data_IF_140721143371
#
_entry.id   IF_140721143371
#
_cell.length_a   1.000
_cell.length_b   1.000
_cell.length_c   1.000
_cell.angle_alpha   90.00
_cell.angle_beta   90.00
_cell.angle_gamma   90.00
#
_symmetry.space_group_name_H-M   'P 1'
#
loop_
_entity.id
_entity.type
_entity.pdbx_description
1 polymer ?
#
# COMPACT_ATOMS: atom_id res chain seq x y z
N UNK A 1 -17.12 -5.47 27.19
CA UNK A 1 -15.90 -6.57 27.00
C UNK A 1 -14.60 -5.74 26.52
N UNK A 2 -13.51 -6.20 27.26
CA UNK A 2 -12.41 -5.49 26.23
C UNK A 2 -11.93 -6.34 25.26
N UNK A 3 -11.80 -5.98 23.92
CA UNK A 3 -11.53 -6.66 22.82
C UNK A 3 -9.74 -6.58 22.60
N UNK A 4 -9.36 -7.95 23.07
CA UNK A 4 -7.96 -7.78 22.45
C UNK A 4 -8.18 -7.99 21.05
N UNK A 5 -6.63 -7.67 21.12
CA UNK A 5 -5.73 -8.31 19.53
C UNK A 5 -6.13 -9.88 19.60
N UNK A 6 -6.26 -10.58 18.65
CA UNK A 6 -5.97 -11.91 18.29
C UNK A 6 -4.68 -12.16 18.32
N UNK A 7 -3.90 -12.69 19.63
CA UNK A 7 -2.66 -13.04 19.73
C UNK A 7 -1.75 -13.25 18.54
N UNK A 8 -2.40 -14.19 17.71
CA UNK A 8 -1.64 -14.72 16.46
C UNK A 8 -1.55 -13.46 15.43
N UNK A 9 -2.52 -12.23 15.33
CA UNK A 9 -2.64 -11.35 14.55
C UNK A 9 -1.67 -10.46 14.99
N UNK A 10 -1.37 -10.06 16.10
CA UNK A 10 -0.48 -9.25 16.73
C UNK A 10 0.69 -9.88 16.63
N UNK A 11 1.45 -11.40 16.90
CA UNK A 11 2.08 -11.90 16.03
C UNK A 11 2.77 -11.87 14.92
N UNK A 12 2.06 -12.15 13.90
CA UNK A 12 1.88 -12.07 12.76
C UNK A 12 2.40 -10.45 12.39
N UNK A 13 1.53 -9.37 12.58
CA UNK A 13 2.29 -7.85 12.83
C UNK A 13 3.29 -7.55 13.13
N UNK A 14 3.94 -7.70 14.71
CA UNK A 14 5.19 -7.74 15.01
C UNK A 14 6.56 -8.90 14.24
N UNK A 15 6.51 -10.35 14.02
CA UNK A 15 7.50 -10.99 13.64
C UNK A 15 7.55 -10.82 12.04
N UNK A 16 6.19 -10.80 10.97
CA UNK A 16 6.55 -10.93 9.96
C UNK A 16 5.85 -9.74 8.85
N UNK A 17 5.39 -8.80 9.55
CA UNK A 17 4.84 -7.50 8.51
C UNK A 17 5.92 -6.28 9.03
N UNK A 18 5.77 -5.59 10.00
CA UNK A 18 6.54 -4.53 10.68
C UNK A 18 8.07 -4.92 9.75
N UNK A 19 8.67 -5.79 10.40
CA UNK A 19 9.96 -5.81 10.28
C UNK A 19 10.58 -5.43 8.87
N UNK A 20 9.51 -6.14 7.48
CA UNK A 20 9.58 -6.11 6.13
C UNK A 20 9.34 -4.30 5.98
N UNK A 21 8.70 -4.05 6.43
CA UNK A 21 7.67 -2.71 6.09
C UNK A 21 8.13 -1.59 6.75
N UNK A 22 8.72 -2.03 7.96
CA UNK A 22 9.93 -0.57 8.40
C UNK A 22 11.44 -0.98 7.20
N UNK A 23 12.02 -1.84 7.00
CA UNK A 23 12.74 -2.08 6.47
C UNK A 23 12.91 -1.59 4.54
N UNK A 24 11.89 -1.69 3.98
CA UNK A 24 11.59 -1.57 2.82
C UNK A 24 10.72 -0.17 2.57
N UNK A 25 10.13 0.27 3.52
CA UNK A 25 8.74 1.74 3.07
C UNK A 25 10.12 2.67 2.79
N UNK A 26 9.82 3.43 1.22
CA UNK A 26 10.85 4.34 0.93
C UNK A 26 10.83 5.61 2.06
N UNK A 27 9.71 6.14 2.49
CA UNK A 27 9.40 6.98 3.39
C UNK A 27 10.17 7.08 4.68
N UNK A 28 11.49 8.03 5.37
CA UNK A 28 12.34 7.78 6.69
C UNK A 28 11.01 8.21 7.76
N UNK A 29 10.59 9.30 7.78
CA UNK A 29 10.03 9.45 8.85
C UNK A 29 9.01 7.96 9.31
N UNK A 30 8.19 7.29 8.07
CA UNK A 30 7.65 6.51 8.35
C UNK A 30 8.18 5.44 9.04
N UNK A 31 9.37 5.29 8.75
CA UNK A 31 10.31 3.95 9.52
C UNK A 31 10.73 4.08 10.67
N UNK A 32 10.81 5.38 10.77
CA UNK A 32 11.10 5.74 12.67
C UNK A 32 10.33 5.31 13.10
N UNK A 33 8.90 6.13 13.13
CA UNK A 33 7.86 5.96 13.32
C UNK A 33 6.76 4.40 13.38
N UNK A 34 7.22 3.39 12.48
CA UNK A 34 6.36 1.91 12.58
C UNK A 34 7.81 1.61 13.45
N UNK A 35 8.83 1.86 13.69
CA UNK A 35 10.47 1.36 14.27
C UNK A 35 9.67 1.75 15.60
N UNK A 36 9.34 2.91 16.01
CA UNK A 36 8.44 3.16 17.69
C UNK A 36 7.76 2.21 17.98
N UNK A 37 6.63 1.98 16.73
CA UNK A 37 5.80 1.42 17.09
C UNK A 37 5.45 -0.41 17.63
N UNK A 38 6.92 -0.76 16.55
CA UNK A 38 7.31 -1.83 16.84
C UNK A 38 7.97 -1.99 17.69
N UNK A 39 8.86 -1.26 18.41
CA UNK A 39 9.24 -0.91 19.85
C UNK A 39 8.48 -1.28 20.88
N UNK A 40 7.51 -0.74 20.63
CA UNK A 40 6.37 -0.75 21.93
C UNK A 40 5.26 -1.91 21.68
N UNK A 41 5.16 -2.51 20.36
CA UNK A 41 4.26 -4.18 20.71
C UNK A 41 5.01 -4.79 21.48
N UNK A 42 6.68 -5.11 20.96
CA UNK A 42 7.16 -6.05 21.54
C UNK A 42 7.69 -5.84 23.23
N UNK A 43 7.56 -4.26 24.28
CA UNK A 43 7.42 -4.31 25.15
C UNK A 43 5.68 -4.75 26.03
N UNK A 44 4.81 -5.28 25.81
CA UNK A 44 3.86 -6.20 26.06
C UNK A 44 4.20 -7.09 25.86
N UNK A 45 3.61 -7.70 27.57
CA UNK A 45 3.23 -9.26 27.44
C UNK A 45 2.02 -9.31 27.04
N UNK A 46 1.43 -10.70 26.29
CA UNK A 46 0.05 -10.88 26.11
C UNK A 46 -0.83 -10.05 25.20
N UNK A 47 -2.12 -9.88 25.74
CA UNK A 47 -2.73 -9.08 24.97
C UNK A 47 -2.61 -7.42 24.90
N UNK A 48 -2.62 -6.96 23.57
CA UNK A 48 -2.32 -5.27 23.73
C UNK A 48 -4.51 -5.00 23.82
N UNK A 49 -4.57 -4.24 24.91
CA UNK A 49 -6.18 -3.72 24.80
C UNK A 49 -6.14 -2.17 23.90
N UNK A 50 -7.27 -2.15 23.58
CA UNK A 50 -7.83 -0.95 22.34
C UNK A 50 -7.11 0.03 23.28
N UNK A 51 -7.19 0.38 24.37
CA UNK A 51 -6.55 1.52 25.17
C UNK A 51 -5.09 1.93 25.01
N UNK A 52 -4.47 0.68 25.10
CA UNK A 52 -3.08 0.51 24.96
C UNK A 52 -2.68 0.85 23.44
N UNK A 53 -3.33 0.01 22.61
CA UNK A 53 -3.23 0.54 20.98
C UNK A 53 -3.47 1.64 20.94
N UNK A 54 -4.20 2.83 21.17
CA UNK A 54 -4.43 4.01 21.25
C UNK A 54 -3.33 4.83 21.35
N UNK A 55 -2.85 4.28 22.69
CA UNK A 55 -1.73 5.10 23.51
C UNK A 55 -0.67 5.25 22.54
N UNK A 56 -0.11 3.52 22.01
CA UNK A 56 1.07 3.71 21.03
C UNK A 56 0.68 4.09 20.11
N UNK A 57 0.09 4.67 19.37
CA UNK A 57 -0.37 5.48 18.23
C UNK A 57 -0.71 6.89 18.80
N UNK A 58 -0.56 7.72 19.55
CA UNK A 58 -1.23 8.83 20.10
C UNK A 58 0.33 9.58 19.66
N UNK A 59 1.47 9.04 19.85
CA UNK A 59 2.72 9.38 19.82
C UNK A 59 3.07 9.55 18.08
N UNK A 60 2.26 9.12 17.46
CA UNK A 60 3.07 8.59 15.98
C UNK A 60 2.44 9.63 15.31
N UNK A 61 0.83 9.59 15.42
CA UNK A 61 -0.15 9.56 14.52
C UNK A 61 -1.11 10.84 15.20
N UNK A 62 -1.77 11.73 14.77
CA UNK A 62 -2.56 12.77 15.33
C UNK A 62 -3.94 11.59 15.14
N UNK A 63 -4.54 11.98 16.67
CA UNK A 63 -5.98 11.54 16.79
C UNK A 63 -7.07 12.11 15.37
N UNK A 64 -7.17 13.03 15.20
CA UNK A 64 -7.72 13.34 13.88
C UNK A 64 -7.89 12.93 12.71
N UNK A 65 -6.42 12.75 12.46
CA UNK A 65 -6.15 11.78 11.21
C UNK A 65 -6.16 10.54 11.02
N UNK A 66 -6.23 9.81 12.32
CA UNK A 66 -6.79 8.25 12.44
C UNK A 66 -8.12 8.41 12.71
N UNK A 67 -9.25 8.70 13.02
CA UNK A 67 -10.62 9.50 12.79
C UNK A 67 -11.29 9.87 11.36
N UNK A 68 -10.23 10.65 10.74
CA UNK A 68 -10.95 10.91 9.68
C UNK A 68 -9.94 10.97 8.54
N UNK A 69 -9.61 9.88 8.17
CA UNK A 69 -7.93 10.09 7.39
C UNK A 69 -8.68 10.48 5.82
N UNK A 70 -9.99 10.12 5.50
CA UNK A 70 -9.85 10.56 4.09
C UNK A 70 -9.86 12.21 3.84
N UNK A 71 -9.88 12.97 5.21
CA UNK A 71 -9.91 14.02 5.17
C UNK A 71 -7.60 14.86 4.80
N UNK A 72 -7.58 13.63 5.11
CA UNK A 72 -5.67 14.11 4.49
C UNK A 72 -5.18 13.09 3.35
N UNK A 73 -6.30 12.62 2.57
CA UNK A 73 -5.84 11.61 1.20
C UNK A 73 -5.64 12.51 0.01
N UNK A 74 -4.61 13.45 -0.52
CA UNK A 74 -4.34 13.47 -1.61
C UNK A 74 -5.33 12.88 -2.69
N UNK A 75 -5.59 11.32 -2.97
CA UNK A 75 -5.68 10.98 -4.42
C UNK A 75 -7.22 9.85 -4.08
N UNK A 76 -7.13 10.07 -2.37
CA UNK A 76 -7.77 8.38 -1.81
C UNK A 76 -9.23 9.10 -1.24
N UNK A 77 -9.95 8.22 -1.73
CA UNK A 77 -11.38 8.69 -0.73
C UNK A 77 -11.99 7.84 0.34
N UNK A 78 -11.40 6.49 0.58
CA UNK A 78 -11.39 5.71 1.07
C UNK A 78 -10.36 4.65 1.41
N UNK A 79 -11.00 3.82 2.25
CA UNK A 79 -9.68 2.97 2.91
C UNK A 79 -9.26 2.10 2.07
N UNK A 80 -10.09 1.28 1.07
CA UNK A 80 -9.50 0.28 0.32
C UNK A 80 -8.05 1.03 -0.53
N UNK A 81 -8.78 2.53 -1.15
CA UNK A 81 -7.63 2.89 -1.74
C UNK A 81 -6.20 3.38 -1.25
N UNK A 82 -6.45 3.82 -0.28
CA UNK A 82 -4.86 4.04 0.32
C UNK A 82 -4.39 2.72 0.68
N UNK A 83 -5.08 1.57 1.21
CA UNK A 83 -4.25 0.30 1.14
C UNK A 83 -3.60 -0.15 -0.30
N UNK A 84 -3.65 0.65 -1.33
CA UNK A 84 -3.31 0.06 -2.44
C UNK A 84 -2.22 1.29 -2.70
N UNK A 85 -2.60 2.23 -2.29
CA UNK A 85 -1.01 3.13 -2.33
C UNK A 85 0.01 2.41 -1.33
N UNK A 86 -0.78 2.03 -0.57
CA UNK A 86 0.82 1.47 0.48
C UNK A 86 1.35 0.73 0.46
N UNK A 87 0.42 -0.49 -0.26
CA UNK A 87 1.40 -1.21 -0.96
C UNK A 87 2.61 -1.22 -2.47
N UNK A 88 1.52 -0.25 -2.88
CA UNK A 88 2.47 0.23 -4.51
C UNK A 88 3.58 0.71 -3.71
N UNK A 89 3.52 1.98 -2.40
CA UNK A 89 4.59 2.21 -1.84
C UNK A 89 5.75 1.55 -1.19
N UNK A 90 5.67 -0.06 -1.04
CA UNK A 90 6.45 -1.06 -0.67
C UNK A 90 7.23 -1.58 -1.90
N UNK A 91 6.38 -2.32 -2.60
CA UNK A 91 7.31 -1.90 -3.62
C UNK A 91 8.14 -1.44 -4.45
N UNK A 92 8.00 -0.09 -4.31
CA UNK A 92 9.21 0.75 -4.68
C UNK A 92 10.04 1.24 -3.34
N UNK A 93 10.29 0.14 -2.35
CA UNK A 93 11.00 0.15 -1.87
C UNK A 93 12.24 -1.15 -1.56
N UNK A 94 11.76 -1.86 -2.64
CA UNK A 94 12.68 -2.99 -2.91
C UNK A 94 14.00 -2.78 -3.38
N UNK A 95 14.95 -3.22 -3.13
CA UNK A 95 16.73 -2.95 -3.20
C UNK A 95 16.92 -1.60 -2.86
N UNK A 96 16.29 -0.77 -1.83
CA UNK A 96 16.63 0.69 -1.74
C UNK A 96 17.70 1.08 -0.53
N UNK A 97 17.07 -0.13 0.39
CA UNK A 97 17.99 -0.56 1.52
C UNK A 97 18.42 -2.10 2.07
N UNK A 98 19.75 -2.41 2.36
CA UNK A 98 19.94 -3.01 2.57
C UNK A 98 19.99 -4.07 3.87
N UNK A 99 19.19 -3.93 4.71
CA UNK A 99 19.07 -4.33 6.04
C UNK A 99 18.29 -5.47 6.10
N UNK A 100 17.49 -5.73 5.00
CA UNK A 100 16.86 -7.47 4.86
C UNK A 100 18.09 -8.08 3.99
N UNK A 101 18.45 -9.07 4.79
CA UNK A 101 19.35 -10.17 4.45
C UNK A 101 19.43 -10.38 2.54
N UNK A 102 20.76 -9.59 2.56
CA UNK A 102 21.33 -9.98 1.17
C UNK A 102 20.89 -10.89 0.38
N UNK A 103 20.25 -11.17 0.20
CA UNK A 103 19.16 -12.19 -1.00
C UNK A 103 18.75 -11.98 -1.33
N UNK A 104 19.04 -12.68 -3.16
CA UNK A 104 18.42 -11.60 -4.46
C UNK A 104 16.27 -12.23 -4.05
N UNK A 105 15.59 -12.14 -2.91
CA UNK A 105 14.69 -12.56 -2.96
C UNK A 105 13.42 -11.09 -2.24
N UNK A 106 14.26 -10.06 -2.01
CA UNK A 106 13.82 -9.08 -1.48
C UNK A 106 12.17 -8.74 -1.78
N UNK A 107 12.21 -9.06 -3.29
CA UNK A 107 10.70 -8.46 -3.61
C UNK A 107 9.96 -9.54 -3.71
N UNK A 108 10.14 -10.92 -3.69
CA UNK A 108 9.02 -12.32 -2.83
C UNK A 108 8.64 -11.77 -1.70
N UNK A 109 9.97 -11.58 -0.82
CA UNK A 109 9.46 -11.09 0.63
C UNK A 109 8.57 -9.93 0.57
N UNK A 110 8.60 -8.93 -0.24
CA UNK A 110 7.36 -7.97 -0.12
C UNK A 110 6.46 -8.63 -0.95
N UNK A 111 6.17 -8.92 -1.72
CA UNK A 111 4.98 -9.61 -2.20
C UNK A 111 4.13 -10.39 -1.27
N UNK A 112 4.74 -11.60 -0.84
CA UNK A 112 4.37 -12.03 0.44
C UNK A 112 4.06 -11.83 1.38
N UNK A 113 4.41 -10.23 1.98
CA UNK A 113 4.09 -9.44 3.25
C UNK A 113 3.12 -8.70 2.90
N UNK A 114 2.58 -8.16 1.39
CA UNK A 114 1.47 -7.62 0.78
C UNK A 114 0.28 -8.83 0.77
N UNK A 115 0.60 -9.82 0.36
CA UNK A 115 -0.38 -11.20 0.67
C UNK A 115 -0.30 -11.69 2.40
N UNK A 116 0.96 -11.70 3.01
CA UNK A 116 0.25 -11.41 4.58
C UNK A 116 -1.02 -10.79 5.13
N UNK A 117 -0.59 -10.02 4.66
CA UNK A 117 -1.39 -8.63 4.68
C UNK A 117 -2.62 -8.58 4.68
N UNK A 118 -3.26 -8.81 3.35
CA UNK A 118 -4.67 -9.42 2.99
C UNK A 118 -5.15 -9.77 3.45
N UNK A 119 -4.33 -11.28 4.18
CA UNK A 119 -4.72 -12.76 4.81
C UNK A 119 -5.66 -12.14 6.14
N UNK A 120 -4.43 -11.36 6.66
CA UNK A 120 -4.92 -11.05 7.95
C UNK A 120 -5.54 -9.70 8.60
N UNK A 121 -5.27 -8.82 7.74
CA UNK A 121 -5.82 -7.39 7.88
C UNK A 121 -6.81 -6.16 7.17
N UNK A 122 -7.21 -7.21 6.00
CA UNK A 122 -7.92 -6.53 5.43
C UNK A 122 -9.49 -7.13 5.32
N UNK A 123 -10.50 -5.99 5.71
CA UNK A 123 -11.81 -5.87 5.76
C UNK A 123 -12.77 -6.74 5.17
N UNK A 124 -12.91 -6.72 4.10
CA UNK A 124 -13.19 -7.36 2.91
C UNK A 124 -13.07 -8.93 2.83
N UNK A 125 -13.22 -9.89 3.06
CA UNK A 125 -13.15 -11.32 3.05
C UNK A 125 -13.63 -11.88 1.46
N UNK A 126 -14.41 -11.74 0.69
CA UNK A 126 -14.11 -11.71 -0.81
C UNK A 126 -13.50 -11.06 -1.93
N UNK A 127 -12.90 -9.80 -1.38
CA UNK A 127 -11.97 -9.39 -1.69
C UNK A 127 -10.32 -9.60 -1.67
N UNK A 128 -10.22 -10.20 -0.21
CA UNK A 128 -9.23 -10.90 0.50
C UNK A 128 -8.67 -12.50 -0.66
N UNK A 129 -10.22 -13.33 -0.66
CA UNK A 129 -10.27 -14.28 -1.35
C UNK A 129 -9.46 -13.90 -2.70
N UNK A 130 -10.29 -13.13 -3.96
CA UNK A 130 -9.86 -12.70 -4.76
C UNK A 130 -8.23 -12.32 -4.94
N UNK A 131 -7.47 -11.49 -4.11
CA UNK A 131 -6.37 -11.32 -3.87
C UNK A 131 -5.41 -12.75 -3.80
N UNK A 132 -5.56 -13.51 -2.74
CA UNK A 132 -5.08 -14.82 -2.64
C UNK A 132 -5.14 -15.31 -3.56
N UNK A 133 -6.17 -16.07 -4.60
CA UNK A 133 -6.48 -16.88 -5.29
C UNK A 133 -5.47 -16.20 -6.28
N UNK A 134 -5.69 -14.82 -6.67
CA UNK A 134 -4.63 -14.07 -8.43
C UNK A 134 -3.55 -14.50 -7.91
N UNK A 135 -2.71 -14.11 -6.55
CA UNK A 135 -1.51 -14.58 -5.74
C UNK A 135 -1.01 -15.84 -6.04
N UNK A 136 -1.59 -16.89 -5.82
CA UNK A 136 -1.38 -18.43 -5.83
C UNK A 136 -1.62 -19.26 -7.05
N UNK A 137 -2.54 -18.25 -7.65
CA UNK A 137 -2.34 -18.40 -9.49
C UNK A 137 -1.02 -17.92 -10.35
N UNK A 138 -0.39 -17.60 -10.10
CA UNK A 138 0.60 -16.48 -10.71
C UNK A 138 -0.06 -15.29 -11.63
N UNK A 139 -0.98 -14.80 -11.05
CA UNK A 139 -1.76 -13.56 -12.20
C UNK A 139 -0.53 -12.63 -12.16
N UNK A 140 -1.03 -11.51 -13.29
CA UNK A 140 0.14 -10.50 -13.23
C UNK A 140 1.70 -10.79 -13.61
N UNK A 141 1.72 -12.15 -14.04
CA UNK A 141 3.13 -12.49 -13.86
C UNK A 141 4.09 -12.73 -12.90
N UNK A 142 3.41 -12.86 -11.89
CA UNK A 142 4.13 -12.85 -10.16
C UNK A 142 5.13 -13.78 -10.54
N UNK A 143 5.11 -15.03 -10.95
CA UNK A 143 6.29 -15.99 -11.52
C UNK A 143 6.99 -16.19 -12.16
N UNK A 144 7.03 -15.08 -12.82
CA UNK A 144 8.07 -15.11 -13.95
C UNK A 144 9.19 -14.38 -14.04
N UNK A 145 10.13 -14.04 -13.01
CA UNK A 145 11.18 -14.11 -11.79
C UNK A 145 10.91 -14.97 -10.89
N UNK A 146 12.50 -15.35 -10.86
CA UNK A 146 12.53 -16.35 -9.57
C UNK A 146 12.87 -15.44 -8.45
N UNK A 147 13.82 -14.44 -8.66
CA UNK A 147 14.44 -13.40 -7.47
C UNK A 147 13.81 -12.13 -8.47
N UNK A 148 12.46 -11.55 -7.69
CA UNK A 148 11.87 -10.23 -8.40
C UNK A 148 12.12 -9.06 -7.78
N UNK A 149 13.23 -8.22 -8.78
CA UNK A 149 13.67 -7.51 -8.44
C UNK A 149 12.67 -5.75 -8.18
N UNK A 150 12.86 -4.36 -8.02
CA UNK A 150 12.20 -3.54 -7.90
C UNK A 150 10.95 -3.61 -9.17
N UNK A 151 11.67 -3.64 -10.13
CA UNK A 151 10.89 -3.21 -11.13
C UNK A 151 9.33 -4.48 -11.66
N UNK A 152 9.88 -5.36 -11.24
CA UNK A 152 9.51 -6.80 -11.72
C UNK A 152 8.29 -6.70 -10.04
N UNK A 153 8.68 -5.81 -8.92
CA UNK A 153 7.87 -6.61 -8.12
C UNK A 153 6.63 -5.03 -8.04
N UNK A 154 7.18 -3.98 -8.40
CA UNK A 154 5.94 -3.06 -8.94
C UNK A 154 5.12 -3.15 -10.39
N UNK A 155 5.93 -3.76 -10.98
CA UNK A 155 4.72 -3.37 -12.34
C UNK A 155 3.85 -5.20 -11.99
N UNK A 156 4.30 -5.81 -11.21
CA UNK A 156 3.54 -7.11 -10.67
C UNK A 156 2.47 -6.85 -10.37
N UNK A 157 2.29 -6.03 -9.16
CA UNK A 157 0.75 -4.97 -8.24
C UNK A 157 0.37 -4.06 -9.41
N UNK A 158 0.92 -3.39 -9.84
CA UNK A 158 0.34 -2.50 -11.10
C UNK A 158 -0.82 -3.42 -11.96
N UNK A 159 -0.06 -4.17 -12.33
CA UNK A 159 -0.61 -5.10 -13.48
C UNK A 159 -2.18 -5.64 -12.89
N UNK A 160 -1.73 -6.16 -11.77
CA UNK A 160 -2.63 -6.96 -11.02
C UNK A 160 -3.78 -5.82 -10.59
N UNK A 161 -3.67 -4.97 -9.97
CA UNK A 161 -4.43 -3.56 -9.45
C UNK A 161 -5.31 -3.37 -10.94
N UNK A 162 -4.54 -3.03 -12.05
CA UNK A 162 -5.87 -2.83 -13.33
C UNK A 162 -6.50 -3.99 -13.31
N UNK A 163 -6.48 -5.17 -13.53
CA UNK A 163 -7.19 -6.66 -13.66
C UNK A 163 -8.58 -6.29 -12.15
N UNK A 164 -8.19 -5.81 -11.12
CA UNK A 164 -9.26 -5.59 -10.14
C UNK A 164 -9.91 -4.47 -10.71
N UNK A 165 -9.34 -3.72 -11.37
CA UNK A 165 -9.93 -2.10 -11.90
C UNK A 165 -11.04 -2.94 -13.14
N UNK A 166 -10.69 -3.35 -13.71
CA UNK A 166 -11.05 -4.34 -14.81
C UNK A 166 -12.32 -4.87 -14.23
N UNK A 167 -12.18 -5.87 -13.27
CA UNK A 167 -13.15 -7.05 -12.91
C UNK A 167 -14.62 -6.36 -12.10
N UNK A 168 -14.02 -5.44 -11.27
CA UNK A 168 -14.73 -4.78 -10.04
C UNK A 168 -15.56 -3.39 -10.97
N UNK A 169 -15.03 -3.04 -12.32
CA UNK A 169 -15.86 -1.81 -13.24
C UNK A 169 -17.30 -2.84 -13.75
N UNK A 170 -16.39 -4.06 -14.12
CA UNK A 170 -17.68 -4.58 -14.76
C UNK A 170 -18.85 -5.39 -14.03
N UNK A 171 -18.32 -5.94 -12.34
CA UNK A 171 -19.21 -5.96 -10.97
C UNK A 171 -20.25 -4.98 -11.48
N UNK A 172 -20.01 -3.77 -11.15
CA UNK A 172 -20.62 -2.28 -10.92
C UNK A 172 -21.42 -2.29 -13.00
N UNK A 173 -21.37 -2.96 -13.51
CA UNK A 173 -22.17 -2.59 -14.72
C UNK A 173 -21.38 -1.60 -16.08
N UNK A 174 -20.14 -0.98 -15.59
CA UNK A 174 -19.16 -0.24 -16.41
C UNK A 174 -18.50 -0.97 -17.38
N UNK A 175 -19.13 -1.08 -18.77
CA UNK A 175 -18.41 -2.34 -19.63
C UNK A 175 -18.49 -1.30 -20.79
N UNK A 176 -17.34 -1.49 -21.16
CA UNK A 176 -16.34 -1.07 -22.19
C UNK A 176 -15.86 0.39 -22.35
N UNK A 177 -15.86 0.47 -21.06
CA UNK A 177 -14.97 2.32 -20.84
C UNK A 177 -13.89 1.52 -20.52
N UNK A 178 -12.55 2.22 -20.57
CA UNK A 178 -11.28 2.32 -20.40
C UNK A 178 -10.98 2.43 -18.70
N UNK A 179 -10.75 1.43 -18.08
CA UNK A 179 -10.61 1.40 -16.30
C UNK A 179 -9.17 1.39 -16.31
N UNK A 180 -8.25 1.11 -17.31
CA UNK A 180 -6.79 0.80 -16.66
C UNK A 180 -6.11 2.54 -16.51
N UNK A 181 -5.40 2.32 -15.59
CA UNK A 181 -4.89 3.67 -14.62
C UNK A 181 -2.85 2.67 -14.82
N UNK A 182 -1.99 4.20 -15.54
CA UNK A 182 -2.69 5.67 -15.79
C UNK A 182 -3.27 5.74 -16.89
N UNK A 183 -4.52 6.36 -17.24
CA UNK A 183 -5.05 7.33 -18.52
C UNK A 183 -4.01 8.13 -18.93
N UNK A 184 -4.59 8.17 -20.54
CA UNK A 184 -3.56 8.81 -20.78
C UNK A 184 -3.38 10.55 -20.52
N UNK A 185 -3.88 10.99 -20.11
CA UNK A 185 -3.57 12.25 -19.65
C UNK A 185 -3.08 11.81 -18.13
N UNK A 186 -3.12 11.16 -17.80
CA UNK A 186 -2.06 11.08 -16.62
C UNK A 186 -0.81 10.75 -16.45
N UNK A 187 -0.37 10.24 -17.84
CA UNK A 187 1.03 9.40 -18.39
C UNK A 187 0.61 9.29 -19.83
N UNK A 188 1.32 10.68 -20.43
CA UNK A 188 1.06 10.75 -22.27
C UNK A 188 1.98 9.99 -22.57
N UNK A 189 3.22 9.25 -21.89
CA UNK A 189 4.05 8.00 -22.36
C UNK A 189 3.98 6.82 -21.63
N UNK A 190 2.94 6.81 -21.30
CA UNK A 190 2.72 5.36 -20.84
C UNK A 190 1.72 4.50 -21.51
N UNK A 191 1.19 4.88 -22.68
CA UNK A 191 0.29 4.05 -23.32
C UNK A 191 0.53 4.26 -24.93
N UNK A 192 1.15 2.84 -25.65
CA UNK A 192 1.22 3.44 -26.86
C UNK A 192 -0.05 2.46 -27.51
N UNK A 193 -0.39 3.69 -28.17
CA UNK A 193 -1.72 3.49 -28.88
C UNK A 193 -0.99 3.53 -30.25
N UNK A 194 -2.06 2.19 -31.32
CA UNK A 194 -1.97 1.58 -32.41
C UNK A 194 -3.14 2.37 -33.64
N UNK A 195 -2.46 2.79 -34.01
CA UNK A 195 -3.18 4.43 -35.20
C UNK A 195 -4.13 3.60 -35.94
N UNK A 196 -5.26 4.82 -35.33
CA UNK A 196 -6.75 4.45 -36.16
C UNK A 196 -8.23 3.75 -35.06
N UNK A 197 -7.81 3.61 -33.86
CA UNK A 197 -8.36 2.52 -32.80
C UNK A 197 -8.66 3.06 -31.61
N UNK A 198 -9.83 3.58 -31.14
CA UNK A 198 -9.30 4.12 -29.72
C UNK A 198 -9.73 3.24 -28.37
N UNK A 199 -8.88 2.90 -27.76
CA UNK A 199 -8.63 1.81 -26.60
C UNK A 199 -7.75 0.82 -26.96
N UNK A 200 -7.43 0.87 -27.91
CA UNK A 200 -6.42 -0.32 -28.32
C UNK A 200 -4.77 0.59 -28.51
N UNK A 201 -4.22 0.10 -27.13
CA UNK A 201 -2.71 0.63 -26.47
C UNK A 201 -2.39 -0.41 -26.12
N UNK A 202 -1.28 -0.44 -26.07
CA UNK A 202 -0.14 -1.45 -25.17
C UNK A 202 1.00 -0.89 -23.78
N UNK A 203 1.00 -0.81 -22.64
CA UNK A 203 1.33 -0.28 -22.00
C UNK A 203 3.68 -0.13 -22.54
N UNK A 204 3.73 0.68 -22.24
CA UNK A 204 5.43 0.85 -22.23
C UNK A 204 5.62 1.02 -20.69
N UNK A 205 6.03 -0.32 -20.09
CA UNK A 205 6.40 -0.17 -18.68
C UNK A 205 7.56 0.24 -18.40
N UNK A 206 8.40 0.74 -19.14
CA UNK A 206 9.13 2.05 -18.30
C UNK A 206 9.03 2.92 -17.81
N UNK A 207 8.34 3.39 -19.15
CA UNK A 207 7.70 4.78 -18.75
C UNK A 207 6.17 4.74 -17.58
N UNK A 208 5.46 3.43 -17.13
CA UNK A 208 4.80 3.33 -16.07
C UNK A 208 5.90 3.11 -14.98
N UNK A 209 6.83 2.91 -15.41
CA UNK A 209 7.82 2.85 -13.68
C UNK A 209 8.12 4.26 -13.36
N UNK A 210 8.46 4.64 -14.23
CA UNK A 210 9.02 5.92 -13.90
C UNK A 210 7.43 6.83 -13.09
N UNK A 211 6.59 6.66 -14.16
CA UNK A 211 5.08 7.39 -12.97
C UNK A 211 4.83 7.02 -12.09
N UNK A 212 5.00 5.59 -11.52
CA UNK A 212 4.57 5.13 -9.79
C UNK A 212 5.79 5.12 -9.14
N UNK A 213 6.93 5.91 -9.26
CA UNK A 213 8.15 6.51 -8.59
C UNK A 213 7.51 7.94 -8.45
N UNK A 214 6.97 8.72 -9.62
CA UNK A 214 6.62 9.78 -9.46
C UNK A 214 5.37 10.28 -8.64
N UNK A 215 4.07 9.39 -8.79
CA UNK A 215 3.14 9.66 -7.91
C UNK A 215 2.50 8.85 -6.48
N UNK A 216 3.47 7.82 -6.13
CA UNK A 216 4.15 7.06 -4.75
C UNK A 216 5.11 7.61 -4.03
N UNK A 217 6.10 8.47 -4.58
CA UNK A 217 7.28 8.85 -3.89
C UNK A 217 8.04 10.01 -4.66
N UNK A 218 7.08 11.21 -4.57
CA UNK A 218 7.76 12.51 -5.46
C UNK A 218 9.04 12.92 -4.88
N UNK A 219 10.38 12.55 -5.66
CA UNK A 219 11.60 13.30 -4.84
C UNK A 219 11.14 14.81 -4.23
N UNK A 220 11.55 15.44 -2.94
CA UNK A 220 11.36 16.59 -2.37
C UNK A 220 12.13 17.79 -3.55
N UNK A 221 12.26 17.66 -4.43
CA UNK A 221 13.23 18.20 -5.16
C UNK A 221 12.47 19.31 -5.92
N UNK A 222 11.04 18.68 -5.95
CA UNK A 222 10.39 19.36 -7.53
C UNK A 222 9.46 20.17 -7.03
N UNK A 223 8.93 20.07 -6.00
CA UNK A 223 7.81 21.04 -5.84
C UNK A 223 7.57 22.16 -5.47
N UNK A 224 7.83 22.87 -6.92
CA UNK A 224 7.57 24.38 -6.23
C UNK A 224 5.96 25.22 -6.09
N UNK A 225 5.98 25.51 -4.80
CA UNK A 225 4.66 26.27 -4.32
C UNK A 225 4.28 27.05 -5.24
N UNK A 226 3.21 26.75 -6.13
CA UNK A 226 2.32 27.67 -7.21
C UNK A 226 1.34 27.78 -6.47
N UNK A 227 1.33 29.29 -5.39
CA UNK A 227 0.42 30.26 -5.25
C UNK A 227 0.01 30.95 -3.78
N UNK A 228 -0.40 32.43 -4.15
CA UNK A 228 -0.01 33.34 -3.50
C UNK A 228 -0.71 32.64 -1.80
N UNK A 229 -0.42 33.16 -0.61
CA UNK A 229 -1.50 33.22 0.88
C UNK A 229 -2.66 32.31 0.98
N UNK A 230 -2.33 31.30 1.43
CA UNK A 230 -3.76 30.54 2.21
C UNK A 230 -2.16 29.33 2.65
N UNK A 231 -1.65 29.19 3.56
CA UNK A 231 -0.60 28.15 3.93
C UNK A 231 -2.11 27.03 4.41
N UNK A 232 -1.24 25.86 3.20
CA UNK A 232 -1.95 24.80 3.63
C UNK A 232 -0.24 23.83 3.87
N UNK A 233 0.12 23.61 5.05
CA UNK A 233 1.19 23.33 5.09
C UNK A 233 1.40 22.11 4.39
N UNK A 234 2.53 22.20 3.32
CA UNK A 234 3.18 20.62 2.54
C UNK A 234 3.55 19.45 2.97
N UNK A 235 1.89 18.69 2.71
CA UNK A 235 1.71 17.09 3.06
C UNK A 235 2.88 16.38 2.59
N UNK A 236 3.70 16.10 3.34
CA UNK A 236 4.63 15.03 3.13
C UNK A 236 3.95 13.78 2.91
N UNK A 237 3.86 12.86 2.03
CA UNK A 237 3.51 11.61 1.80
C UNK A 237 3.78 11.11 2.70
N UNK A 238 4.95 10.96 3.81
CA UNK A 238 5.19 10.14 4.68
C UNK A 238 4.36 9.80 5.46
N UNK A 239 3.74 11.07 5.78
CA UNK A 239 2.91 11.22 6.93
C UNK A 239 1.36 10.50 6.91
N UNK A 240 1.30 10.19 5.65
CA UNK A 240 -0.24 9.40 5.33
C UNK A 240 -0.21 8.06 5.54
N UNK A 241 0.90 6.99 5.57
CA UNK A 241 0.95 6.11 5.27
C UNK A 241 1.38 5.27 7.02
N UNK A 242 1.29 5.95 7.68
CA UNK A 242 1.52 5.50 8.55
C UNK A 242 -0.41 5.55 9.54
N UNK A 243 -0.83 6.73 9.24
CA UNK A 243 -2.55 6.49 9.17
C UNK A 243 -2.89 5.26 9.06
N UNK A 244 -2.63 4.78 7.23
CA UNK A 244 -3.07 3.57 6.59
C UNK A 244 -2.65 2.27 7.85
N UNK A 245 -1.38 2.01 7.95
CA UNK A 245 -0.91 0.75 9.08
C UNK A 245 -2.19 0.72 10.24
N UNK A 246 -1.74 2.19 11.05
CA UNK A 246 -2.80 2.15 11.79
C UNK A 246 -4.65 1.86 12.05
N UNK A 247 -5.08 2.24 10.84
CA UNK A 247 -6.28 2.38 10.54
C UNK A 247 -6.81 1.12 9.84
N UNK A 248 -5.59 -0.12 9.25
CA UNK A 248 -5.86 -1.19 8.22
C UNK A 248 -6.18 -2.29 9.53
N UNK A 249 -5.67 -2.06 10.72
CA UNK A 249 -5.28 -2.49 12.31
C UNK A 249 -6.81 -2.55 12.98
N UNK A 250 -7.39 -1.26 13.12
CA UNK A 250 -7.98 -0.41 13.71
C UNK A 250 -9.44 -1.65 13.62
N UNK A 251 -9.96 -1.89 12.65
CA UNK A 251 -11.22 -2.93 12.55
C UNK A 251 -11.15 -3.74 12.98
N UNK A 252 -10.38 -4.57 12.51
CA UNK A 252 -10.05 -5.99 13.11
C UNK A 252 -10.38 -5.75 14.49
N UNK A 253 -10.23 -5.10 15.42
CA UNK A 253 -10.28 -4.47 16.94
C UNK A 253 -12.03 -4.47 16.98
N UNK A 254 -12.34 -3.96 15.90
CA UNK A 254 -13.99 -3.66 16.27
C UNK A 254 -14.81 -4.82 15.91
N UNK A 255 -14.37 -6.31 15.17
CA UNK A 255 -15.50 -7.23 14.48
C UNK A 255 -15.08 -8.27 15.10
N UNK A 256 -15.75 -8.99 16.43
CA UNK A 256 -17.08 -10.20 16.05
C UNK A 256 -17.97 -9.11 16.56
N UNK A 257 -18.96 -9.04 15.76
CA UNK A 257 -19.86 -9.52 14.59
C UNK A 257 -20.43 -8.90 13.03
N UNK A 258 -20.95 -9.88 12.06
CA UNK A 258 -21.37 -9.72 11.36
C UNK A 258 -22.84 -8.78 11.61
#
# INVERSE_FOLDING_TARGET
MNKTLIEEKLKTLEESLLPVIIAVHPDKDFREDASGLLANITQVSGAITRAQWMDMLDGIAPRAMRSQPDAFWKHCNNFNCGLWQFFHSLTLGVGRRSNLPANDSAGEVVMKTIKTFVVDFFMCLECAQHFVKGYDDCAAGRCTMDHPDKMHTALWLWRFHNMVNNRTAHERGIIGKDTAWPTKDECTKCREYRSGVSNNYTFNEDAVMDFLEESYYPQSSDIKPTGPSGSRPMVQLGHHTIALLSLAILPLIMVTNF
#
